data_IF_109638296496
#
_entry.id   IF_109638296496
#
_cell.length_a   1.000
_cell.length_b   1.000
_cell.length_c   1.000
_cell.angle_alpha   90.00
_cell.angle_beta   90.00
_cell.angle_gamma   90.00
#
_symmetry.space_group_name_H-M   'P 1'
#
loop_
_entity.id
_entity.type
_entity.pdbx_description
1 polymer ?
#
# COMPACT_ATOMS: atom_id res chain seq x y z
N UNK A 1 -9.94 -16.14 3.06
CA UNK A 1 -9.14 -15.29 2.37
C UNK A 1 -8.09 -16.17 1.69
N UNK A 2 -8.34 -16.32 0.28
CA UNK A 2 -7.71 -17.60 -0.69
C UNK A 2 -6.02 -17.17 -0.72
N UNK A 3 -5.51 -17.60 0.62
CA UNK A 3 -3.66 -17.72 0.72
C UNK A 3 -3.40 -18.49 -0.56
N UNK A 4 -3.96 -19.12 -1.70
CA UNK A 4 -3.64 -19.66 -3.05
C UNK A 4 -3.37 -18.58 -3.70
N UNK A 5 -3.71 -17.03 -3.46
CA UNK A 5 -4.00 -16.20 -4.63
C UNK A 5 -2.75 -15.34 -4.44
N UNK A 6 -2.83 -14.76 -2.84
CA UNK A 6 -1.76 -13.76 -2.24
C UNK A 6 -1.65 -14.09 -0.67
N UNK A 7 -0.83 -13.77 -0.03
CA UNK A 7 -0.74 -14.38 1.15
C UNK A 7 0.64 -13.33 1.54
N UNK A 8 0.72 -12.29 2.24
CA UNK A 8 1.82 -11.26 2.72
C UNK A 8 2.51 -11.80 3.91
N UNK A 9 3.83 -12.20 2.74
CA UNK A 9 5.03 -12.70 3.76
C UNK A 9 5.74 -11.70 4.77
N UNK A 10 5.21 -10.63 4.80
CA UNK A 10 5.88 -9.50 5.72
C UNK A 10 7.69 -9.32 5.40
N UNK A 11 7.67 -9.42 3.80
CA UNK A 11 8.61 -9.08 3.67
C UNK A 11 9.90 -8.16 3.13
N UNK A 12 8.95 -7.20 3.45
CA UNK A 12 9.38 -5.26 2.99
C UNK A 12 9.72 -4.93 1.94
N UNK A 13 9.41 -6.03 0.93
CA UNK A 13 9.79 -4.94 -0.92
C UNK A 13 8.92 -3.66 -0.35
N UNK A 14 7.62 -4.44 -0.86
CA UNK A 14 6.62 -2.78 -0.55
C UNK A 14 7.00 -1.87 0.09
N UNK A 15 8.10 -2.11 0.72
CA UNK A 15 8.47 -0.85 1.75
C UNK A 15 9.59 -0.27 1.00
N UNK A 16 10.51 -0.67 0.05
CA UNK A 16 11.63 0.16 -1.09
C UNK A 16 10.78 0.94 -2.17
N UNK A 17 11.74 1.99 -2.37
CA UNK A 17 11.02 3.33 -3.14
C UNK A 17 10.96 4.15 -2.68
N UNK A 18 10.39 5.13 -3.34
CA UNK A 18 10.00 6.75 -2.56
C UNK A 18 9.27 7.37 -3.17
N UNK A 19 8.11 8.17 -2.49
CA UNK A 19 7.33 8.89 -3.01
C UNK A 19 5.70 8.47 -3.35
N UNK A 20 5.86 7.34 -2.80
CA UNK A 20 4.44 6.74 -3.42
C UNK A 20 3.42 6.18 -2.08
N UNK A 21 3.41 6.64 -0.91
CA UNK A 21 2.72 6.52 0.06
C UNK A 21 1.83 8.01 0.36
N UNK A 22 0.97 8.21 -0.09
CA UNK A 22 0.06 9.04 0.11
C UNK A 22 -0.74 8.78 1.77
N UNK A 23 -0.78 9.47 2.59
CA UNK A 23 -1.36 9.45 3.88
C UNK A 23 -2.70 10.39 3.93
N UNK A 24 -3.97 10.45 4.04
CA UNK A 24 -4.97 11.35 4.22
C UNK A 24 -5.34 11.73 5.90
N UNK A 25 -5.43 13.04 6.30
CA UNK A 25 -5.06 13.72 7.69
C UNK A 25 -6.06 12.04 8.24
N UNK A 26 -7.10 11.34 8.09
CA UNK A 26 -7.86 10.43 8.90
C UNK A 26 -6.60 9.09 9.25
N UNK A 27 -5.37 8.87 8.33
CA UNK A 27 -4.44 7.86 8.27
C UNK A 27 -3.49 8.55 9.35
N UNK A 28 -3.43 9.73 9.01
CA UNK A 28 -1.94 10.39 9.85
C UNK A 28 -2.62 10.70 11.15
N UNK A 29 -3.39 10.80 11.75
CA UNK A 29 -4.31 10.27 13.27
C UNK A 29 -3.98 8.88 13.78
N UNK A 30 -4.97 8.16 12.92
CA UNK A 30 -4.33 6.72 13.12
C UNK A 30 -2.69 6.09 13.68
N UNK A 31 -2.10 6.94 12.88
CA UNK A 31 -1.11 6.42 12.77
C UNK A 31 0.16 7.23 13.75
N UNK A 32 -0.43 8.61 14.10
CA UNK A 32 -0.01 8.99 14.96
C UNK A 32 -0.07 8.96 16.77
N UNK A 33 -1.58 8.47 16.38
CA UNK A 33 -2.02 7.69 17.52
C UNK A 33 -1.24 6.36 18.12
N UNK A 34 -1.09 5.60 17.07
CA UNK A 34 -0.44 3.81 17.74
C UNK A 34 1.03 4.51 17.73
N UNK A 35 1.74 5.53 17.44
CA UNK A 35 2.51 5.62 17.56
C UNK A 35 3.23 6.99 19.07
N UNK A 36 2.12 6.41 19.33
CA UNK A 36 1.79 7.46 21.00
C UNK A 36 2.19 9.23 20.86
N UNK A 37 2.21 9.60 19.55
CA UNK A 37 3.00 11.17 19.30
C UNK A 37 1.69 11.91 18.70
N UNK A 38 1.69 12.79 19.01
CA UNK A 38 0.80 14.46 18.63
C UNK A 38 0.80 14.23 16.91
N UNK A 39 0.12 14.95 16.22
CA UNK A 39 -0.26 14.97 15.09
C UNK A 39 0.73 15.43 14.36
N UNK A 40 1.23 16.58 15.01
CA UNK A 40 2.29 17.87 14.57
C UNK A 40 3.56 17.29 14.51
N UNK A 41 3.90 16.41 15.66
CA UNK A 41 4.93 15.59 15.65
C UNK A 41 5.37 14.36 14.71
N UNK A 42 3.99 13.71 14.32
CA UNK A 42 3.92 12.37 13.51
C UNK A 42 4.32 13.66 11.83
N UNK A 43 3.28 14.40 11.68
CA UNK A 43 3.59 15.05 10.01
C UNK A 43 5.36 16.02 10.25
N UNK A 44 5.73 16.75 11.30
CA UNK A 44 7.13 16.91 10.81
C UNK A 44 8.48 15.96 11.10
N UNK A 45 8.32 14.57 11.74
CA UNK A 45 9.30 13.43 11.84
C UNK A 45 8.82 12.74 10.68
N UNK A 46 7.88 12.49 10.14
CA UNK A 46 7.91 10.97 8.87
C UNK A 46 6.92 11.35 8.13
N UNK A 47 6.37 12.83 7.67
CA UNK A 47 6.04 12.99 6.55
C UNK A 47 6.26 14.45 5.83
N UNK A 48 6.23 14.16 4.31
CA UNK A 48 7.36 15.08 3.71
C UNK A 48 6.12 15.45 2.62
N UNK A 49 6.53 16.40 1.78
CA UNK A 49 5.37 17.06 1.03
C UNK A 49 5.88 16.61 -0.30
N UNK A 50 4.75 16.14 -1.30
CA UNK A 50 5.07 15.51 -2.94
C UNK A 50 3.72 16.45 -3.38
N UNK A 51 4.11 17.37 -3.93
CA UNK A 51 3.44 18.27 -4.25
C UNK A 51 2.62 18.91 -3.55
N UNK A 52 1.46 18.61 -3.72
CA UNK A 52 -0.05 19.05 -2.97
C UNK A 52 -0.52 18.10 -1.59
N UNK A 53 0.79 16.71 -1.70
CA UNK A 53 0.00 15.83 -1.34
C UNK A 53 1.02 15.17 0.05
N UNK A 54 0.60 14.92 1.53
CA UNK A 54 1.36 14.74 2.39
C UNK A 54 1.69 13.18 2.24
N UNK A 55 3.43 12.79 2.00
CA UNK A 55 4.01 11.16 1.80
C UNK A 55 4.44 11.09 2.94
N UNK A 56 4.88 9.37 3.40
CA UNK A 56 5.67 9.10 4.40
C UNK A 56 7.04 8.82 3.53
N UNK A 57 7.77 9.99 4.67
CA UNK A 57 9.42 9.82 4.64
C UNK A 57 9.88 8.72 4.30
N UNK A 58 10.84 8.96 3.35
CA UNK A 58 12.08 7.46 3.16
C UNK A 58 13.70 8.23 3.54
N UNK A 59 14.44 6.92 3.61
CA UNK A 59 15.76 6.79 4.42
C UNK A 59 16.03 5.92 3.24
N UNK A 60 17.30 5.92 2.30
CA UNK A 60 17.69 5.28 1.46
C UNK A 60 17.03 4.59 0.74
N UNK A 61 15.76 5.29 0.35
CA UNK A 61 15.05 4.33 -0.57
C UNK A 61 14.21 3.59 0.03
N UNK A 62 14.00 3.40 1.30
CA UNK A 62 13.54 2.75 1.99
C UNK A 62 12.23 3.22 2.82
N UNK A 63 11.18 3.08 3.33
CA UNK A 63 10.30 3.77 4.08
C UNK A 63 10.87 3.99 5.42
N UNK A 64 10.65 5.46 6.06
CA UNK A 64 10.60 5.63 7.57
C UNK A 64 9.96 4.78 8.79
N UNK A 65 9.51 3.97 8.37
CA UNK A 65 8.86 2.96 9.04
C UNK A 65 9.39 1.64 9.09
N UNK A 66 10.10 1.23 8.27
CA UNK A 66 10.58 -0.32 7.57
C UNK A 66 11.61 -0.65 8.62
N UNK A 67 12.08 -1.41 9.19
CA UNK A 67 13.56 -1.99 9.93
C UNK A 67 13.30 -3.57 9.26
N UNK A 68 14.71 -4.01 8.49
CA UNK A 68 14.84 -5.21 8.02
C UNK A 68 14.63 -6.38 9.02
N UNK A 69 15.27 -5.98 10.52
CA UNK A 69 15.03 -7.12 11.32
C UNK A 69 13.64 -7.25 11.77
N UNK A 70 12.90 -6.30 12.13
CA UNK A 70 11.95 -5.59 12.42
C UNK A 70 10.56 -6.03 11.84
N UNK A 71 10.20 -5.88 10.41
CA UNK A 71 9.45 -5.63 9.49
C UNK A 71 9.24 -4.28 9.82
N UNK A 72 7.92 -3.99 9.42
CA UNK A 72 6.87 -2.50 9.30
C UNK A 72 6.41 -2.39 10.67
N UNK A 73 7.32 -1.47 11.19
CA UNK A 73 6.96 -0.70 12.90
C UNK A 73 5.46 -0.30 12.66
N UNK A 74 4.52 0.25 11.56
CA UNK A 74 3.26 0.46 11.61
C UNK A 74 2.41 -0.65 10.87
N UNK A 75 2.56 -1.75 10.59
CA UNK A 75 1.65 -2.68 10.00
C UNK A 75 0.45 -2.85 10.74
N UNK A 76 -0.05 -2.51 11.96
CA UNK A 76 -1.74 -2.74 11.96
C UNK A 76 -2.34 -1.33 11.88
N UNK A 77 -1.51 -0.64 11.70
CA UNK A 77 -1.99 0.30 10.81
C UNK A 77 -1.57 1.35 9.77
N UNK A 78 -1.34 0.51 8.77
CA UNK A 78 -0.57 0.68 7.22
C UNK A 78 -1.51 1.45 6.29
N UNK A 79 -1.06 2.45 6.29
CA UNK A 79 -2.54 3.22 4.77
C UNK A 79 -2.73 2.55 3.88
N UNK A 80 -3.98 3.11 3.67
CA UNK A 80 -4.79 2.14 2.38
C UNK A 80 -3.61 1.90 1.58
N UNK A 81 -2.83 2.86 1.21
CA UNK A 81 -1.92 2.58 0.08
C UNK A 81 -1.07 1.23 0.23
N UNK A 82 -0.49 1.50 1.25
CA UNK A 82 0.34 0.05 1.91
C UNK A 82 -0.52 -1.42 2.15
N UNK A 83 -1.81 -0.65 2.30
CA UNK A 83 -2.34 -2.31 2.49
C UNK A 83 -3.10 -2.63 1.36
N UNK A 84 -3.39 -2.18 0.18
CA UNK A 84 -3.71 -2.14 -0.89
C UNK A 84 -2.65 -3.37 -1.90
N UNK A 85 -1.45 -2.84 -1.52
CA UNK A 85 0.09 -4.37 -2.33
C UNK A 85 -0.80 -5.05 -1.94
N UNK A 86 -0.56 -6.11 -3.06
CA UNK A 86 0.11 -5.69 -4.63
C UNK A 86 -1.39 -5.86 -5.66
N UNK A 87 -2.45 -5.12 -5.01
CA UNK A 87 -3.79 -4.99 -6.00
C UNK A 87 -3.73 -3.64 -6.54
N UNK A 88 -2.86 -2.95 -6.68
CA UNK A 88 -2.48 -1.54 -7.17
C UNK A 88 -3.40 -1.93 -8.63
N UNK A 89 -4.34 -0.75 -9.47
CA UNK A 89 -5.08 -0.10 -10.08
C UNK A 89 -4.12 -1.21 -11.53
N UNK A 90 -3.02 -0.61 -11.61
CA UNK A 90 -2.11 -1.16 -12.61
C UNK A 90 -2.17 -2.37 -12.70
N UNK A 91 -2.27 -3.41 -11.25
CA UNK A 91 -1.41 -4.98 -11.83
C UNK A 91 -3.17 -5.34 -11.86
N UNK A 92 -4.23 -4.16 -12.18
CA UNK A 92 -5.38 -5.16 -12.17
C UNK A 92 -6.18 -4.83 -13.78
N UNK A 93 -5.55 -4.12 -14.33
CA UNK A 93 -5.83 -3.92 -15.63
C UNK A 93 -5.07 -3.54 -16.38
N UNK A 94 -3.64 -4.04 -16.55
CA UNK A 94 -2.49 -4.66 -16.92
C UNK A 94 -2.05 -5.69 -16.65
N UNK A 95 -2.01 -7.04 -17.29
CA UNK A 95 -1.35 -8.31 -17.12
C UNK A 95 0.07 -8.30 -17.37
N UNK A 96 1.12 -7.25 -18.16
CA UNK A 96 1.92 -7.34 -17.71
C UNK A 96 3.04 -6.74 -16.29
N UNK A 97 1.67 -5.66 -16.07
CA UNK A 97 2.14 -5.19 -14.99
C UNK A 97 1.72 -6.39 -13.75
N UNK A 98 0.89 -6.91 -13.62
CA UNK A 98 0.66 -7.96 -12.76
C UNK A 98 1.80 -8.99 -12.77
N UNK A 99 2.59 -9.52 -13.83
CA UNK A 99 3.89 -10.35 -14.04
C UNK A 99 4.74 -9.86 -13.36
N UNK A 100 5.08 -8.64 -13.53
CA UNK A 100 6.35 -7.39 -13.60
C UNK A 100 5.68 -7.68 -10.97
N UNK A 101 4.59 -7.22 -11.06
CA UNK A 101 4.56 -7.31 -9.48
C UNK A 101 4.13 -8.77 -8.96
N UNK A 102 4.32 -9.52 -9.74
CA UNK A 102 4.56 -11.17 -9.41
C UNK A 102 6.16 -11.91 -9.29
N UNK A 103 6.95 -11.19 -9.77
CA UNK A 103 8.52 -11.42 -9.69
C UNK A 103 8.66 -10.51 -8.26
N UNK A 104 8.10 -9.39 -8.33
CA UNK A 104 8.63 -8.11 -7.20
C UNK A 104 7.75 -8.68 -5.87
N UNK A 105 6.70 -9.24 -5.32
CA UNK A 105 6.40 -9.56 -4.45
C UNK A 105 5.90 -11.04 -4.32
N UNK A 106 6.79 -12.04 -3.13
CA UNK A 106 6.88 -13.08 -3.12
C UNK A 106 5.49 -13.89 -2.22
N UNK A 107 4.50 -12.71 -1.94
CA UNK A 107 3.56 -12.90 -1.81
C UNK A 107 2.22 -13.56 -2.41
N UNK A 108 2.72 -13.21 -4.01
CA UNK A 108 1.60 -13.54 -4.47
C UNK A 108 1.87 -15.29 -5.32
N UNK A 109 0.70 -16.12 -5.51
CA UNK A 109 1.06 -17.18 -6.06
C UNK A 109 1.45 -17.05 -7.42
N UNK A 110 2.77 -17.86 -7.75
CA UNK A 110 3.73 -17.89 -9.30
C UNK A 110 2.51 -18.29 -10.13
N UNK A 111 1.68 -19.29 -9.68
CA UNK A 111 0.56 -20.04 -10.72
C UNK A 111 -0.78 -19.76 -10.97
N UNK A 112 -0.92 -18.45 -9.67
CA UNK A 112 -1.90 -17.66 -10.35
C UNK A 112 -2.23 -16.67 -11.25
N UNK A 113 -3.33 -17.25 -12.15
CA UNK A 113 -3.92 -16.31 -13.77
C UNK A 113 -4.14 -14.89 -13.50
N UNK A 114 -3.80 -14.29 -14.26
CA UNK A 114 -4.23 -12.93 -13.94
C UNK A 114 -5.61 -12.83 -13.90
N UNK A 115 -6.67 -13.03 -14.65
CA UNK A 115 -7.95 -13.33 -14.46
C UNK A 115 -8.64 -13.49 -12.91
N UNK A 116 -8.04 -14.48 -12.21
CA UNK A 116 -8.09 -15.17 -10.60
C UNK A 116 -7.69 -13.78 -9.81
N UNK A 117 -6.22 -12.81 -10.01
CA UNK A 117 -5.63 -12.23 -9.59
C UNK A 117 -6.48 -11.29 -9.19
N UNK A 118 -7.07 -10.63 -10.64
CA UNK A 118 -8.09 -9.29 -10.52
C UNK A 118 -9.32 -9.40 -10.01
N UNK A 119 -9.84 -10.38 -9.70
CA UNK A 119 -11.04 -10.90 -9.63
C UNK A 119 -10.88 -10.93 -8.03
N UNK A 120 -9.93 -11.57 -7.30
CA UNK A 120 -9.48 -11.67 -6.22
C UNK A 120 -9.31 -9.83 -5.36
N UNK A 121 -8.32 -9.21 -6.07
CA UNK A 121 -8.14 -8.44 -5.75
C UNK A 121 -8.97 -6.89 -5.46
N UNK A 122 -9.80 -7.03 -7.15
CA UNK A 122 -10.93 -6.12 -7.19
C UNK A 122 -12.06 -6.70 -5.40
N UNK A 123 -12.69 -8.00 -5.36
CA UNK A 123 -13.03 -7.94 -4.04
C UNK A 123 -12.81 -7.89 -2.90
N UNK A 124 -10.71 -7.83 -2.59
CA UNK A 124 -10.24 -7.55 -1.32
C UNK A 124 -10.29 -6.10 -1.37
N UNK A 125 -9.98 -5.37 -2.04
CA UNK A 125 -10.11 -3.63 -2.29
C UNK A 125 -11.43 -3.25 -1.30
N UNK A 126 -12.37 -3.33 -1.77
CA UNK A 126 -13.71 -3.23 -1.70
C UNK A 126 -14.30 -3.89 -0.65
N UNK A 127 -13.94 -5.20 0.07
CA UNK A 127 -14.05 -5.84 1.82
C UNK A 127 -13.30 -5.07 3.00
N UNK A 128 -11.83 -4.52 1.87
CA UNK A 128 -11.19 -3.95 3.01
C UNK A 128 -11.53 -2.51 3.17
N UNK A 129 -12.22 -1.45 2.48
CA UNK A 129 -12.53 -0.13 2.18
C UNK A 129 -11.54 0.38 1.49
N UNK A 130 -10.38 0.00 0.77
CA UNK A 130 -8.92 0.54 0.12
C UNK A 130 -9.15 1.11 -1.33
N UNK A 131 -10.53 1.20 -1.67
CA UNK A 131 -10.95 1.69 -3.03
C UNK A 131 -10.66 3.42 -2.55
N UNK A 132 -10.32 4.38 -3.37
CA UNK A 132 -10.34 5.81 -3.29
C UNK A 132 -11.38 6.18 -4.30
N UNK A 133 -12.07 7.14 -4.52
CA UNK A 133 -12.92 7.97 -5.21
C UNK A 133 -12.32 9.61 -5.06
N UNK A 134 -11.32 10.16 -4.55
CA UNK A 134 -11.00 11.52 -4.55
C UNK A 134 -10.42 11.33 -5.91
N UNK A 135 -10.79 12.54 -6.74
CA UNK A 135 -9.66 13.17 -7.71
C UNK A 135 -8.14 13.44 -7.43
N UNK A 136 -8.26 13.99 -6.03
CA UNK A 136 -6.96 14.27 -5.93
C UNK A 136 -6.03 12.88 -5.05
N UNK A 137 -6.77 11.72 -4.76
CA UNK A 137 -6.10 10.56 -3.97
C UNK A 137 -5.03 10.00 -4.76
N UNK A 138 -4.53 8.54 -3.90
CA UNK A 138 -3.83 7.62 -4.67
C UNK A 138 -4.57 7.56 -5.95
N UNK A 139 -3.76 7.26 -7.28
CA UNK A 139 -4.70 7.22 -8.41
C UNK A 139 -4.46 5.14 -8.18
N UNK A 140 -3.36 5.17 -8.10
CA UNK A 140 -3.45 3.23 -7.95
C UNK A 140 -4.85 2.82 -6.93
N UNK A 141 -5.62 3.23 -6.21
CA UNK A 141 -7.29 3.22 -5.36
C UNK A 141 -7.78 3.28 -6.36
N UNK A 142 -7.90 3.80 -7.27
CA UNK A 142 -8.99 4.41 -8.42
C UNK A 142 -9.49 3.59 -9.06
N UNK A 143 -10.59 2.15 -8.21
CA UNK A 143 -10.64 1.62 -9.60
C UNK A 143 -12.30 1.12 -9.94
N UNK A 144 -12.95 2.04 -9.82
CA UNK A 144 -14.61 2.26 -9.68
C UNK A 144 -15.04 1.57 -11.07
N UNK A 145 -14.25 1.83 -11.62
CA UNK A 145 -14.70 1.39 -13.23
C UNK A 145 -14.43 0.09 -13.61
N UNK A 146 -13.64 -0.83 -12.81
CA UNK A 146 -13.72 -1.70 -12.29
C UNK A 146 -14.40 -2.54 -11.41
N UNK A 147 -15.22 -2.34 -10.77
CA UNK A 147 -16.66 -2.67 -9.96
C UNK A 147 -17.51 -2.93 -10.67
#
# INVERSE_FOLDING_TARGET
MDKEIFYCQKCGHCCEGKGGIVVSLEEQNKISSFLNLSIEQFQKKYLEKNQDKDVIKTKNNVCIFFDPKKGCGIHPVKPKVCAAWPFFRGNLVDENAFEMAKTYCPGINKNVSFEKFKKYGISYLKENNLICEEKKGPTALQIKDLL
#
